data_IF_406242127428
#
_entry.id   IF_406242127428
#
_cell.length_a   1.000
_cell.length_b   1.000
_cell.length_c   1.000
_cell.angle_alpha   90.00
_cell.angle_beta   90.00
_cell.angle_gamma   90.00
#
_symmetry.space_group_name_H-M   'P 1'
#
loop_
_entity.id
_entity.type
_entity.pdbx_description
1 polymer ?
#
# COMPACT_ATOMS: atom_id res chain seq x y z
N UNK A 1 3.12 21.37 15.12
CA UNK A 1 2.07 20.25 14.81
C UNK A 1 2.58 19.55 13.29
N UNK A 2 3.03 18.39 13.50
CA UNK A 2 2.58 16.92 12.48
C UNK A 2 1.37 17.60 12.12
N UNK A 3 0.69 17.43 10.98
CA UNK A 3 -0.35 17.47 10.26
C UNK A 3 -0.14 16.02 9.84
N UNK A 4 -0.64 15.20 10.42
CA UNK A 4 -0.83 13.46 9.84
C UNK A 4 -1.26 13.47 8.60
N UNK A 5 -0.59 13.68 7.70
CA UNK A 5 -0.27 14.07 5.97
C UNK A 5 -1.16 12.96 5.94
N UNK A 6 -2.78 12.52 5.63
CA UNK A 6 -3.35 11.48 5.15
C UNK A 6 -2.93 11.37 4.29
N UNK A 7 -3.06 9.82 3.93
CA UNK A 7 -2.40 8.80 3.53
C UNK A 7 -3.16 9.20 1.89
N UNK A 8 -2.44 9.62 1.08
CA UNK A 8 -3.37 9.88 -0.38
C UNK A 8 -3.47 8.27 -0.76
N UNK A 9 -4.65 7.57 -0.93
CA UNK A 9 -5.75 6.56 -1.27
C UNK A 9 -5.38 6.04 -2.66
N UNK A 10 -4.07 5.26 -3.34
CA UNK A 10 -3.50 4.71 -4.23
C UNK A 10 -4.81 3.33 -4.57
N UNK A 11 -5.70 3.50 -5.78
CA UNK A 11 -6.45 2.35 -6.41
C UNK A 11 -5.48 1.59 -6.95
N UNK A 12 -5.19 0.08 -6.64
CA UNK A 12 -4.28 -0.78 -7.32
C UNK A 12 -5.25 -1.06 -8.98
N UNK A 13 -4.66 -0.60 -9.99
CA UNK A 13 -5.51 -0.68 -11.21
C UNK A 13 -5.85 -2.07 -11.41
N UNK A 14 -5.27 -3.29 -11.09
CA UNK A 14 -5.57 -4.36 -11.20
C UNK A 14 -6.93 -5.21 -10.41
N UNK A 15 -6.69 -5.25 -9.48
CA UNK A 15 -7.63 -5.44 -8.24
C UNK A 15 -8.78 -4.45 -7.94
N UNK A 16 -8.53 -3.09 -8.29
CA UNK A 16 -9.39 -1.94 -8.09
C UNK A 16 -10.12 -1.62 -6.54
N UNK A 17 -9.58 -2.74 -5.67
CA UNK A 17 -9.64 -2.81 -4.27
C UNK A 17 -9.39 -1.18 -3.81
N UNK A 18 -10.43 -1.05 -2.96
CA UNK A 18 -11.06 0.44 -1.83
C UNK A 18 -10.96 -0.29 -0.20
N UNK A 19 -10.59 1.04 0.34
CA UNK A 19 -10.35 0.89 1.99
C UNK A 19 -11.17 0.03 2.28
N UNK A 20 -12.30 -0.22 1.29
CA UNK A 20 -13.67 -1.15 2.43
C UNK A 20 -13.40 -2.80 1.88
N UNK A 21 -13.19 -3.25 1.02
CA UNK A 21 -12.41 -4.25 0.27
C UNK A 21 -11.26 -5.26 0.40
N UNK A 22 -10.27 -4.19 0.61
CA UNK A 22 -8.60 -4.15 0.32
C UNK A 22 -8.03 -4.39 1.81
N UNK A 23 -7.06 -4.79 1.66
CA UNK A 23 -6.03 -4.47 2.83
C UNK A 23 -4.60 -3.39 2.49
N UNK A 24 -4.44 -2.31 2.89
CA UNK A 24 -3.75 -1.69 2.62
C UNK A 24 -2.28 -2.35 2.88
N UNK A 25 -1.38 -1.66 1.96
CA UNK A 25 0.09 -2.48 1.83
C UNK A 25 0.93 -1.57 1.59
N UNK A 26 0.92 -0.85 0.48
CA UNK A 26 2.14 -0.12 -0.07
C UNK A 26 1.86 1.37 0.87
N UNK A 27 3.21 1.67 1.22
CA UNK A 27 3.02 2.89 2.21
C UNK A 27 4.34 3.46 1.50
N UNK A 28 4.23 4.47 0.42
CA UNK A 28 5.19 4.79 -0.21
C UNK A 28 5.22 6.73 0.12
N UNK A 29 6.69 6.77 0.73
CA UNK A 29 6.82 8.31 1.54
C UNK A 29 7.84 9.34 0.53
N UNK A 30 7.24 9.87 -0.63
CA UNK A 30 7.95 10.53 -1.57
C UNK A 30 7.63 11.96 -1.06
N UNK A 31 8.26 12.64 -1.57
CA UNK A 31 8.60 13.89 -1.77
C UNK A 31 7.74 14.75 -0.36
N UNK A 32 7.80 14.07 1.06
CA UNK A 32 6.60 14.41 1.97
C UNK A 32 4.89 14.17 1.78
N UNK A 33 5.08 13.50 0.56
CA UNK A 33 3.55 12.88 0.56
C UNK A 33 3.65 11.53 1.37
N UNK A 34 2.87 10.67 1.96
CA UNK A 34 2.76 9.81 2.38
C UNK A 34 0.87 9.11 1.45
N UNK A 35 1.21 7.70 0.48
CA UNK A 35 0.54 7.07 -0.25
C UNK A 35 0.30 5.66 0.00
N UNK A 36 -1.27 5.57 -0.07
CA UNK A 36 -1.55 4.07 0.86
C UNK A 36 -1.76 3.19 -0.62
N UNK A 37 -1.37 2.03 -0.92
CA UNK A 37 -2.40 1.10 -1.86
C UNK A 37 -3.06 -0.17 -1.33
N UNK A 38 -4.48 -0.35 -1.51
CA UNK A 38 -5.16 -1.42 -1.17
C UNK A 38 -5.32 -2.59 -2.36
N UNK A 39 -5.29 -4.00 -1.80
CA UNK A 39 -5.47 -4.70 -2.65
C UNK A 39 -6.13 -5.83 -1.94
N UNK A 40 -7.22 -6.61 -2.92
CA UNK A 40 -8.05 -8.04 -2.34
C UNK A 40 -6.71 -9.04 -2.33
N UNK A 41 -7.14 -9.87 -1.13
CA UNK A 41 -5.76 -11.08 -1.03
C UNK A 41 -5.67 -12.11 -2.16
N UNK A 42 -6.52 -11.88 -2.70
CA UNK A 42 -6.08 -12.99 -4.28
C UNK A 42 -5.15 -11.79 -5.29
N UNK A 43 -5.18 -10.75 -4.71
CA UNK A 43 -4.03 -9.91 -5.67
C UNK A 43 -2.99 -10.07 -6.00
N UNK A 44 -2.25 -10.38 -7.33
CA UNK A 44 -1.06 -11.04 -7.84
C UNK A 44 0.30 -9.93 -7.18
N UNK A 45 -0.71 -8.92 -7.13
CA UNK A 45 0.39 -7.02 -6.82
C UNK A 45 0.31 -7.25 -5.21
N UNK A 46 -0.59 -7.82 -4.47
CA UNK A 46 -0.71 -8.01 -3.17
C UNK A 46 0.31 -9.50 -2.58
N UNK A 47 0.28 -10.37 -3.92
CA UNK A 47 1.50 -11.56 -3.14
C UNK A 47 2.74 -10.42 -3.58
N UNK A 48 2.79 -9.93 -4.56
CA UNK A 48 4.42 -9.53 -4.21
C UNK A 48 5.10 -8.53 -3.70
N UNK A 49 4.02 -7.61 -2.96
CA UNK A 49 3.95 -6.81 -1.88
C UNK A 49 4.61 -7.25 -0.63
N UNK A 50 3.99 -8.82 -0.68
CA UNK A 50 4.36 -9.20 0.57
C UNK A 50 5.67 -10.18 0.92
N UNK A 51 6.26 -10.17 -1.01
CA UNK A 51 7.57 -10.87 -0.85
C UNK A 51 9.06 -9.76 -0.81
N UNK A 52 8.03 -8.46 -0.78
CA UNK A 52 8.93 -7.37 -0.82
C UNK A 52 8.89 -6.85 0.36
N UNK A 53 8.24 -7.31 1.08
CA UNK A 53 7.86 -6.49 2.53
C UNK A 53 8.98 -7.55 3.43
N UNK A 54 8.93 -8.65 2.83
CA UNK A 54 9.28 -9.87 4.06
C UNK A 54 10.70 -9.65 3.26
N UNK A 55 11.23 -9.25 2.07
CA UNK A 55 12.57 -8.84 1.87
C UNK A 55 13.61 -7.88 2.18
N UNK A 56 12.46 -6.83 3.15
CA UNK A 56 13.32 -5.65 3.04
C UNK A 56 13.36 -6.22 4.76
N UNK A 57 12.56 -7.16 5.25
CA UNK A 57 13.20 -7.25 6.95
C UNK A 57 14.40 -8.00 7.40
N UNK A 58 14.54 -8.05 5.90
CA UNK A 58 16.31 -8.33 6.50
C UNK A 58 17.44 -7.81 6.46
N UNK A 59 18.68 -7.67 7.54
CA UNK A 59 19.44 -6.85 7.97
C UNK A 59 20.61 -6.92 7.43
#
# INVERSE_FOLDING_TARGET
MLDFLRPKTVVCAYCRATDKEGVARTLSAVGGALSVTWHTAACPHYAADLILADGEKRP
#
